data_IF_409103090158
#
_entry.id   IF_409103090158
#
_cell.length_a   1.000
_cell.length_b   1.000
_cell.length_c   1.000
_cell.angle_alpha   90.00
_cell.angle_beta   90.00
_cell.angle_gamma   90.00
#
_symmetry.space_group_name_H-M   'P 1'
#
loop_
_entity.id
_entity.type
_entity.pdbx_description
1 polymer ?
#
# COMPACT_ATOMS: atom_id res chain seq x y z
N UNK A 1 -2.81 -17.25 12.68
CA UNK A 1 -2.05 -17.37 11.17
C UNK A 1 -1.26 -18.33 10.75
N UNK A 2 -1.98 -19.66 11.04
CA UNK A 2 -0.79 -20.92 10.39
C UNK A 2 -1.97 -21.45 8.91
N UNK A 3 -2.58 -20.80 8.12
CA UNK A 3 -3.07 -21.10 7.73
C UNK A 3 -2.03 -21.59 6.07
N UNK A 4 -2.17 -22.65 5.92
CA UNK A 4 -1.41 -22.77 4.59
C UNK A 4 0.05 -22.46 3.48
N UNK A 5 1.27 -22.88 4.12
CA UNK A 5 2.19 -22.11 3.44
C UNK A 5 2.41 -22.26 2.07
N UNK A 6 1.14 -21.54 0.94
CA UNK A 6 1.24 -21.57 -0.29
C UNK A 6 2.00 -19.81 0.21
N UNK A 7 3.11 -19.86 -1.04
CA UNK A 7 3.19 -18.59 -1.36
C UNK A 7 2.29 -17.35 -1.25
N UNK A 8 1.78 -17.02 -0.56
CA UNK A 8 1.00 -15.66 -1.11
C UNK A 8 1.52 -14.75 -1.58
N UNK A 9 1.87 -15.13 -3.01
CA UNK A 9 2.42 -13.65 -3.58
C UNK A 9 1.62 -12.53 -3.31
N UNK A 10 2.01 -11.52 -2.71
CA UNK A 10 1.20 -10.48 -2.02
C UNK A 10 0.11 -9.74 -3.45
N UNK A 11 -0.79 -10.87 -3.83
CA UNK A 11 -1.69 -10.58 -5.27
C UNK A 11 -2.68 -9.54 -4.68
N UNK A 12 -3.00 -8.49 -4.92
CA UNK A 12 -4.57 -7.63 -4.77
C UNK A 12 -6.01 -8.37 -5.19
N UNK A 13 -6.17 -9.32 -4.63
CA UNK A 13 -7.41 -9.78 -4.54
C UNK A 13 -8.99 -8.95 -3.99
N UNK A 14 -8.77 -7.68 -4.68
CA UNK A 14 -10.09 -7.24 -4.60
C UNK A 14 -11.13 -7.57 -5.98
N UNK A 15 -11.76 -8.79 -5.42
CA UNK A 15 -13.18 -8.86 -6.56
C UNK A 15 -14.02 -7.44 -6.34
N UNK A 16 -13.82 -6.69 -7.28
CA UNK A 16 -15.25 -5.62 -7.54
C UNK A 16 -15.89 -5.90 -7.99
N UNK A 17 -17.13 -5.58 -8.39
CA UNK A 17 -18.36 -6.06 -9.13
C UNK A 17 -18.36 -4.89 -9.84
N UNK A 18 -17.94 -4.99 -11.14
CA UNK A 18 -17.95 -4.29 -12.89
C UNK A 18 -19.87 -5.02 -13.24
N UNK A 19 -20.54 -4.10 -12.64
CA UNK A 19 -21.51 -4.26 -14.14
C UNK A 19 -21.31 -3.77 -15.71
N UNK A 20 -20.93 -4.48 -15.98
CA UNK A 20 -20.68 -3.88 -17.60
C UNK A 20 -21.89 -4.05 -18.83
N UNK A 21 -22.35 -3.21 -19.09
CA UNK A 21 -23.13 -2.98 -20.49
C UNK A 21 -22.57 -2.46 -21.67
N UNK A 22 -22.60 -3.78 -22.24
CA UNK A 22 -21.84 -3.39 -23.49
C UNK A 22 -22.50 -2.44 -24.64
N UNK A 23 -21.73 -1.84 -25.21
CA UNK A 23 -22.28 -1.25 -26.55
C UNK A 23 -21.31 -0.95 -27.80
N UNK A 24 -21.24 -1.66 -28.56
CA UNK A 24 -20.03 -1.93 -29.77
C UNK A 24 -20.48 -0.22 -30.32
N UNK A 25 -18.98 0.09 -30.73
CA UNK A 25 -18.64 1.28 -31.26
C UNK A 25 -18.32 1.09 -32.90
N UNK A 26 -19.33 1.64 -33.57
CA UNK A 26 -18.94 1.86 -34.86
C UNK A 26 -17.44 2.60 -35.51
N UNK A 27 -16.55 2.49 -36.01
CA UNK A 27 -15.52 3.27 -36.56
C UNK A 27 -16.00 4.75 -36.93
N UNK A 28 -15.03 5.90 -36.21
CA UNK A 28 -15.52 7.28 -36.65
C UNK A 28 -13.63 7.45 -36.52
N UNK A 29 -13.27 8.91 -37.78
CA UNK A 29 -12.53 9.08 -37.71
C UNK A 29 -11.54 9.94 -36.76
N UNK A 30 -10.39 10.05 -37.29
CA UNK A 30 -9.29 10.16 -35.93
C UNK A 30 -9.34 11.89 -35.72
N UNK A 31 -10.20 12.53 -34.60
CA UNK A 31 -10.10 13.67 -34.00
C UNK A 31 -8.61 13.81 -33.77
N UNK A 32 -8.26 15.09 -33.96
CA UNK A 32 -6.89 15.40 -33.02
C UNK A 32 -6.77 14.96 -31.55
N UNK A 33 -5.79 14.50 -30.80
CA UNK A 33 -5.63 14.00 -30.11
C UNK A 33 -6.09 15.40 -28.30
N UNK A 34 -6.92 15.55 -27.86
CA UNK A 34 -7.12 16.71 -27.35
C UNK A 34 -5.96 17.01 -25.72
N UNK A 35 -5.54 18.05 -25.56
CA UNK A 35 -4.38 18.34 -25.15
C UNK A 35 -4.71 18.74 -23.69
N UNK A 36 -5.88 18.25 -22.97
CA UNK A 36 -6.90 18.59 -21.65
C UNK A 36 -7.44 17.24 -21.70
N UNK A 37 -7.95 17.53 -20.58
CA UNK A 37 -9.43 16.30 -19.45
C UNK A 37 -10.07 17.20 -19.37
N UNK A 38 -11.64 16.53 -19.40
CA UNK A 38 -12.50 17.12 -18.97
C UNK A 38 -13.59 16.10 -18.29
N UNK A 39 -14.30 16.09 -17.27
CA UNK A 39 -15.20 15.26 -16.38
C UNK A 39 -15.99 15.98 -16.14
N UNK A 40 -17.54 15.01 -16.91
CA UNK A 40 -18.45 15.46 -16.97
C UNK A 40 -19.21 14.48 -15.94
N UNK A 41 -19.42 14.96 -14.76
CA UNK A 41 -20.62 13.62 -14.51
C UNK A 41 -22.01 13.69 -13.82
N UNK A 42 -22.73 12.97 -13.98
CA UNK A 42 -24.48 13.47 -13.78
C UNK A 42 -24.59 12.07 -12.92
N UNK A 43 -24.86 12.45 -11.80
CA UNK A 43 -24.97 11.41 -10.30
C UNK A 43 -26.78 11.59 -9.48
N UNK A 44 -27.42 10.63 -10.36
CA UNK A 44 -28.91 10.92 -9.58
C UNK A 44 -28.81 10.12 -8.15
N UNK A 45 -29.47 10.89 -7.14
CA UNK A 45 -29.86 10.10 -5.93
C UNK A 45 -28.86 10.24 -4.82
N UNK A 46 -28.09 11.35 -5.18
CA UNK A 46 -27.36 12.11 -3.96
C UNK A 46 -27.59 13.46 -3.52
N UNK A 47 -27.77 13.83 -2.23
CA UNK A 47 -27.85 15.32 -2.18
C UNK A 47 -27.01 16.45 -2.95
N UNK A 48 -27.91 17.04 -3.26
CA UNK A 48 -26.90 18.65 -3.59
C UNK A 48 -26.40 19.22 -2.75
N UNK A 49 -24.64 20.12 -2.91
CA UNK A 49 -23.66 19.84 -1.84
C UNK A 49 -22.76 18.66 -1.45
N UNK A 50 -23.27 17.43 -1.67
CA UNK A 50 -22.74 16.08 -1.50
C UNK A 50 -21.06 16.64 -2.22
N UNK A 51 -20.23 16.98 -1.70
CA UNK A 51 -18.81 16.71 -1.81
C UNK A 51 -18.12 15.80 -2.83
N UNK A 52 -17.47 16.18 -3.90
CA UNK A 52 -16.81 15.06 -4.98
C UNK A 52 -15.25 15.91 -5.39
N UNK A 53 -14.24 14.58 -5.06
CA UNK A 53 -12.96 14.75 -5.03
C UNK A 53 -12.37 13.70 -6.43
N UNK A 54 -11.59 14.17 -6.90
CA UNK A 54 -10.60 13.86 -7.98
C UNK A 54 -8.92 13.36 -7.27
N UNK A 55 -9.51 12.08 -6.58
CA UNK A 55 -8.16 11.32 -6.58
C UNK A 55 -7.46 10.52 -7.31
N UNK A 56 -6.25 10.71 -7.18
CA UNK A 56 -5.11 9.69 -8.16
C UNK A 56 -5.09 8.30 -7.26
N UNK A 57 -5.35 7.62 -8.08
CA UNK A 57 -5.31 5.93 -7.57
C UNK A 57 -4.49 4.44 -8.27
N UNK A 58 -4.55 3.80 -7.89
CA UNK A 58 -3.82 3.01 -8.44
C UNK A 58 -2.56 2.99 -7.79
N UNK A 59 -1.63 3.38 -6.76
CA UNK A 59 -0.61 3.15 -6.01
C UNK A 59 -0.94 2.42 -4.09
N UNK A 60 0.24 1.93 -3.92
CA UNK A 60 -0.11 1.46 -2.68
C UNK A 60 0.32 2.41 -1.28
N UNK A 61 -0.53 3.99 -1.91
CA UNK A 61 0.14 5.42 -0.69
C UNK A 61 -1.66 5.83 -1.23
N UNK A 62 -1.77 6.97 -0.28
CA UNK A 62 -2.68 7.79 0.04
C UNK A 62 -2.17 8.58 -0.66
N UNK A 63 -2.95 8.95 -1.64
CA UNK A 63 -2.27 10.38 -2.68
C UNK A 63 -3.89 11.23 -2.38
N UNK A 64 -3.27 12.66 -2.34
CA UNK A 64 -4.22 13.81 -1.84
C UNK A 64 -5.54 14.03 -2.77
N UNK A 65 -6.60 14.60 -3.11
CA UNK A 65 -7.33 15.23 -4.26
C UNK A 65 -6.33 16.28 -5.41
N UNK A 66 -7.09 16.26 -6.09
CA UNK A 66 -5.82 17.29 -7.29
C UNK A 66 -6.81 17.85 -7.76
N UNK A 67 -8.11 17.41 -7.44
CA UNK A 67 -9.22 18.83 -7.55
C UNK A 67 -10.73 18.24 -6.81
N UNK A 68 -11.43 19.63 -6.15
CA UNK A 68 -12.83 18.51 -5.22
C UNK A 68 -13.25 20.00 -5.77
N UNK A 69 -14.32 19.66 -5.91
CA UNK A 69 -16.03 20.27 -6.06
C UNK A 69 -17.25 19.81 -5.27
N UNK A 70 -18.19 20.24 -5.77
CA UNK A 70 -19.20 19.40 -5.00
C UNK A 70 -20.71 19.22 -6.03
N UNK A 71 -21.48 18.37 -5.69
CA UNK A 71 -22.76 18.07 -6.47
C UNK A 71 -23.65 19.01 -6.38
N UNK A 72 -24.28 19.70 -7.76
CA UNK A 72 -25.43 20.52 -7.82
C UNK A 72 -26.05 19.95 -9.09
N UNK A 73 -27.54 20.21 -9.42
CA UNK A 73 -28.42 19.65 -9.52
C UNK A 73 -28.16 18.16 -9.98
N UNK A 74 -27.57 17.33 -8.94
CA UNK A 74 -26.71 16.24 -9.56
C UNK A 74 -25.30 15.76 -10.26
N UNK A 75 -25.39 17.65 -10.68
CA UNK A 75 -24.02 17.43 -11.66
C UNK A 75 -22.64 17.57 -11.10
N UNK A 76 -21.24 17.10 -11.64
CA UNK A 76 -20.08 18.05 -11.30
C UNK A 76 -18.89 17.82 -12.93
N UNK A 77 -18.24 18.68 -12.54
CA UNK A 77 -17.51 18.55 -13.47
C UNK A 77 -15.78 19.31 -12.93
N UNK A 78 -14.59 18.54 -13.44
CA UNK A 78 -13.36 18.43 -13.45
C UNK A 78 -12.34 18.86 -14.54
N UNK A 79 -11.61 19.53 -14.74
CA UNK A 79 -11.03 19.66 -15.60
C UNK A 79 -9.76 19.89 -15.31
N UNK A 80 -8.45 19.44 -16.15
CA UNK A 80 -7.07 19.31 -16.34
C UNK A 80 -6.66 19.13 -17.33
N UNK A 81 -4.68 18.86 -16.93
CA UNK A 81 -4.25 18.06 -18.09
C UNK A 81 -3.09 17.06 -17.45
N UNK A 82 -3.19 15.99 -18.71
CA UNK A 82 -2.13 14.76 -18.01
C UNK A 82 -1.15 14.80 -19.54
N UNK A 83 -0.14 14.13 -18.27
CA UNK A 83 1.69 13.98 -19.16
C UNK A 83 1.62 12.39 -19.74
N UNK A 84 0.69 11.48 -19.64
CA UNK A 84 -0.13 10.09 -20.10
C UNK A 84 -1.33 10.12 -19.09
N UNK A 85 -2.37 8.73 -19.95
CA UNK A 85 -3.29 8.13 -18.75
C UNK A 85 -3.20 7.71 -17.67
N UNK A 86 -4.21 8.16 -16.78
CA UNK A 86 -4.33 8.03 -15.29
C UNK A 86 -5.08 7.44 -14.81
N UNK A 87 -4.50 6.27 -13.75
CA UNK A 87 -6.41 6.00 -13.18
C UNK A 87 -6.37 6.93 -11.49
N UNK A 88 -7.89 7.31 -11.32
CA UNK A 88 -8.16 7.97 -10.30
C UNK A 88 -9.88 7.29 -9.99
N UNK A 89 -9.56 7.55 -8.70
CA UNK A 89 -11.01 7.39 -7.73
C UNK A 89 -11.56 8.84 -7.84
N UNK A 90 -13.18 9.04 -8.46
CA UNK A 90 -14.09 9.91 -8.19
C UNK A 90 -14.45 9.58 -6.75
N UNK A 91 -14.30 10.52 -5.64
CA UNK A 91 -15.06 9.93 -4.16
C UNK A 91 -16.08 11.13 -3.93
N UNK A 92 -16.89 10.53 -3.45
CA UNK A 92 -18.59 11.04 -2.67
C UNK A 92 -18.54 10.96 -1.33
N UNK A 93 -18.73 12.42 -1.03
CA UNK A 93 -18.66 12.74 0.51
C UNK A 93 -17.70 12.38 1.11
N UNK A 94 -17.34 12.05 2.32
CA UNK A 94 -16.58 12.54 3.54
C UNK A 94 -15.80 11.02 3.24
N UNK A 95 -15.52 10.14 2.13
CA UNK A 95 -14.46 8.64 1.62
C UNK A 95 -15.78 8.08 1.42
N UNK A 96 -17.12 7.95 1.48
CA UNK A 96 -17.77 7.11 1.57
C UNK A 96 -18.93 6.50 0.49
N UNK A 97 -17.98 6.77 -0.64
CA UNK A 97 -18.11 5.85 -1.35
C UNK A 97 -17.36 6.17 -3.11
N UNK A 98 -17.02 5.52 -4.08
CA UNK A 98 -16.21 5.83 -5.02
C UNK A 98 -16.68 5.54 -6.34
N UNK A 99 -16.26 6.09 -8.15
CA UNK A 99 -16.47 5.36 -9.12
C UNK A 99 -15.31 5.26 -9.64
N UNK A 100 -14.37 4.13 -9.70
CA UNK A 100 -12.75 4.37 -10.48
C UNK A 100 -12.99 4.20 -12.22
N UNK A 101 -12.15 5.26 -12.44
CA UNK A 101 -12.23 6.18 -14.03
C UNK A 101 -10.76 5.93 -14.50
N UNK A 102 -9.98 5.63 -15.53
CA UNK A 102 -8.88 6.12 -16.24
C UNK A 102 -8.94 7.01 -16.66
N UNK A 103 -8.53 7.92 -16.67
CA UNK A 103 -8.82 9.76 -17.17
C UNK A 103 -6.99 9.87 -18.05
N UNK A 104 -7.43 9.98 -19.53
CA UNK A 104 -7.25 10.63 -20.74
C UNK A 104 -7.23 11.95 -20.98
N UNK A 105 -6.41 12.94 -21.82
CA UNK A 105 -6.62 13.81 -22.16
C UNK A 105 -7.65 13.94 -23.35
N UNK A 106 -9.34 14.09 -23.07
CA UNK A 106 -10.45 13.73 -23.41
C UNK A 106 -11.74 14.72 -22.96
N UNK A 107 -12.57 14.15 -23.53
CA UNK A 107 -14.02 14.78 -22.80
C UNK A 107 -14.78 13.36 -22.47
N UNK A 108 -14.69 12.90 -21.10
CA UNK A 108 -14.79 11.62 -20.31
C UNK A 108 -16.69 12.22 -19.52
N UNK A 109 -17.51 11.50 -19.90
CA UNK A 109 -18.43 11.36 -18.82
C UNK A 109 -19.05 10.06 -18.39
N UNK A 110 -19.61 10.64 -16.59
CA UNK A 110 -19.58 9.22 -15.64
C UNK A 110 -21.20 9.61 -15.42
N UNK A 111 -21.54 8.72 -15.86
CA UNK A 111 -23.28 8.49 -15.12
C UNK A 111 -23.50 7.65 -13.83
N UNK A 112 -23.75 7.56 -13.31
CA UNK A 112 -24.41 6.83 -12.19
C UNK A 112 -25.85 6.65 -11.65
N UNK A 113 -25.99 5.73 -10.46
CA UNK A 113 -27.27 6.19 -9.57
C UNK A 113 -26.66 5.74 -7.89
N UNK A 114 -26.71 6.67 -7.67
CA UNK A 114 -25.91 6.73 -6.02
C UNK A 114 -27.32 6.46 -5.20
N UNK A 115 -26.56 5.63 -3.82
CA UNK A 115 -27.79 5.56 -2.77
C UNK A 115 -26.91 5.30 -1.85
N UNK A 116 -27.14 6.39 -0.94
CA UNK A 116 -26.51 5.84 0.73
C UNK A 116 -27.09 5.16 1.47
N UNK A 117 -26.40 3.77 2.00
CA UNK A 117 -26.72 2.23 2.83
C UNK A 117 -27.51 2.75 4.54
N UNK A 118 -28.15 1.97 4.82
CA UNK A 118 -28.66 2.23 5.98
C UNK A 118 -27.52 1.59 6.60
N UNK A 119 -26.31 0.86 6.54
CA UNK A 119 -25.42 0.21 7.32
C UNK A 119 -24.70 1.08 8.38
N UNK A 120 -24.15 0.56 9.56
CA UNK A 120 -23.20 1.18 10.32
C UNK A 120 -22.19 1.71 9.29
N UNK A 121 -22.07 2.69 9.58
CA UNK A 121 -20.99 3.57 8.57
C UNK A 121 -21.28 4.42 7.43
N UNK A 122 -22.64 4.24 6.81
CA UNK A 122 -23.47 5.14 5.97
C UNK A 122 -22.36 4.87 4.54
N UNK A 123 -22.27 4.20 4.03
CA UNK A 123 -21.26 4.42 2.55
C UNK A 123 -22.17 4.05 1.59
N UNK A 124 -22.04 5.00 0.33
CA UNK A 124 -22.54 5.26 -1.13
C UNK A 124 -22.28 4.28 -1.68
N UNK A 125 -23.36 3.20 -2.39
CA UNK A 125 -23.47 2.59 -3.74
C UNK A 125 -23.71 2.95 -4.62
N UNK A 126 -23.39 2.66 -6.00
CA UNK A 126 -23.14 3.10 -7.28
C UNK A 126 -23.65 1.95 -7.91
N UNK A 127 -25.25 2.51 -8.79
CA UNK A 127 -25.58 1.45 -9.63
C UNK A 127 -25.29 2.08 -11.54
N UNK A 128 -25.81 1.48 -11.93
CA UNK A 128 -25.57 1.71 -13.34
C UNK A 128 -24.66 2.36 -13.69
N UNK A 129 -23.56 2.62 -13.35
CA UNK A 129 -22.07 3.17 -13.90
C UNK A 129 -21.59 3.12 -15.32
N UNK A 130 -21.75 4.04 -15.98
CA UNK A 130 -21.68 4.04 -17.37
C UNK A 130 -20.01 5.19 -17.55
N UNK A 131 -19.29 4.96 -18.20
CA UNK A 131 -18.06 5.96 -18.48
C UNK A 131 -17.95 5.66 -19.88
N UNK A 132 -17.77 7.31 -20.27
CA UNK A 132 -17.72 6.94 -22.05
C UNK A 132 -16.15 8.36 -22.47
N UNK A 133 -15.89 8.24 -23.53
CA UNK A 133 -14.76 9.23 -23.75
C UNK A 133 -14.15 9.24 -23.41
N UNK A 134 -13.07 7.86 -22.49
CA UNK A 134 -12.04 7.85 -22.71
C UNK A 134 -11.53 6.15 -23.38
N UNK A 135 -10.91 6.32 -24.16
CA UNK A 135 -10.12 5.16 -24.57
C UNK A 135 -9.19 4.39 -23.45
N UNK A 136 -8.73 5.12 -23.05
CA UNK A 136 -7.96 4.48 -21.90
C UNK A 136 -8.92 3.72 -21.17
N UNK A 137 -9.90 4.39 -20.73
CA UNK A 137 -10.68 3.58 -19.78
C UNK A 137 -11.58 2.01 -20.55
N UNK A 138 -12.04 2.33 -22.16
CA UNK A 138 -12.61 1.51 -22.50
C UNK A 138 -11.86 0.16 -22.74
N UNK A 139 -10.38 0.69 -22.73
CA UNK A 139 -9.60 -0.02 -23.01
C UNK A 139 -8.73 -1.03 -21.85
N UNK A 140 -9.43 -0.34 -20.27
CA UNK A 140 -8.77 -0.69 -19.09
C UNK A 140 -9.66 -2.11 -19.19
N UNK A 141 -11.49 -1.40 -19.07
CA UNK A 141 -12.30 -2.62 -18.73
C UNK A 141 -12.33 -3.42 -19.86
N UNK A 142 -12.10 -3.69 -21.22
CA UNK A 142 -11.73 -4.66 -21.78
C UNK A 142 -10.79 -5.63 -21.27
N UNK A 143 -9.00 -5.08 -21.14
CA UNK A 143 -8.25 -6.22 -20.30
C UNK A 143 -8.58 -6.58 -18.79
N UNK A 144 -9.85 -6.28 -18.08
CA UNK A 144 -10.07 -6.56 -16.57
C UNK A 144 -10.94 -7.74 -16.78
N UNK A 145 -11.88 -7.32 -17.50
CA UNK A 145 -12.66 -8.17 -17.80
C UNK A 145 -12.93 -9.83 -17.87
N UNK A 146 -12.07 -10.78 -17.71
CA UNK A 146 -11.22 -11.54 -17.09
C UNK A 146 -11.58 -11.82 -15.75
N UNK A 147 -11.96 -10.97 -14.85
CA UNK A 147 -12.00 -10.97 -13.70
C UNK A 147 -13.49 -11.47 -13.01
N UNK A 148 -14.93 -11.12 -14.02
CA UNK A 148 -15.78 -11.41 -13.96
C UNK A 148 -15.97 -13.02 -14.05
N UNK A 149 -14.72 -13.82 -14.93
CA UNK A 149 -14.87 -14.99 -15.27
C UNK A 149 -14.34 -15.54 -13.25
N UNK A 150 -13.36 -15.18 -12.97
CA UNK A 150 -12.29 -15.22 -11.95
C UNK A 150 -13.57 -14.82 -10.58
N UNK A 151 -14.45 -14.38 -10.18
CA UNK A 151 -15.53 -14.06 -9.53
C UNK A 151 -16.39 -15.04 -9.59
N UNK A 152 -17.13 -15.74 -10.84
CA UNK A 152 -17.75 -17.06 -11.21
C UNK A 152 -17.04 -18.16 -10.53
N UNK A 153 -15.64 -17.89 -10.88
CA UNK A 153 -14.61 -19.51 -10.45
C UNK A 153 -14.86 -19.29 -8.83
N UNK A 154 -14.68 -18.53 -8.34
CA UNK A 154 -14.39 -17.67 -7.01
C UNK A 154 -15.54 -18.12 -6.47
N UNK A 155 -16.72 -18.05 -6.93
CA UNK A 155 -18.51 -18.36 -6.14
C UNK A 155 -18.52 -19.72 -6.20
N UNK A 156 -18.37 -20.67 -7.24
CA UNK A 156 -18.58 -22.19 -7.72
C UNK A 156 -17.85 -22.88 -6.56
N UNK A 157 -16.69 -22.52 -6.40
CA UNK A 157 -16.36 -23.30 -5.21
C UNK A 157 -16.34 -23.04 -3.23
N UNK A 158 -17.25 -21.81 -3.06
CA UNK A 158 -17.58 -21.53 -2.24
C UNK A 158 -18.96 -22.02 -1.75
N UNK A 159 -19.18 -23.11 -1.20
CA UNK A 159 -20.34 -23.70 -0.33
C UNK A 159 -20.79 -23.64 0.68
N UNK A 160 -21.83 -23.46 0.73
CA UNK A 160 -22.76 -23.49 2.47
C UNK A 160 -21.82 -24.10 3.11
N UNK A 161 -21.47 -25.05 2.92
CA UNK A 161 -20.78 -26.06 3.47
C UNK A 161 -19.15 -25.97 4.33
N UNK A 162 -18.98 -25.28 3.25
CA UNK A 162 -17.35 -25.43 3.20
C UNK A 162 -16.73 -23.94 3.81
N UNK A 163 -17.70 -22.97 3.86
CA UNK A 163 -18.00 -21.42 4.40
C UNK A 163 -18.34 -21.71 5.81
N UNK A 164 -19.68 -22.54 6.24
CA UNK A 164 -19.56 -23.06 7.63
C UNK A 164 -18.53 -23.99 8.48
N UNK A 165 -17.97 -24.76 7.41
CA UNK A 165 -16.59 -25.13 8.27
C UNK A 165 -15.34 -24.04 8.44
N UNK A 166 -15.14 -23.64 7.50
CA UNK A 166 -14.61 -22.21 7.40
C UNK A 166 -14.76 -21.41 9.04
N UNK A 167 -15.60 -21.34 9.06
CA UNK A 167 -16.40 -20.29 10.20
C UNK A 167 -15.46 -20.86 11.98
N UNK A 168 -16.40 -22.40 11.64
CA UNK A 168 -15.72 -23.24 12.58
C UNK A 168 -13.99 -23.45 12.99
N UNK A 169 -13.55 -23.43 11.59
CA UNK A 169 -12.26 -24.15 11.95
C UNK A 169 -11.48 -22.52 12.50
N UNK A 170 -11.74 -21.55 12.08
CA UNK A 170 -11.70 -19.98 12.50
C UNK A 170 -12.13 -19.77 13.90
N UNK A 171 -13.24 -20.66 14.61
CA UNK A 171 -13.62 -20.91 16.19
C UNK A 171 -12.68 -21.08 16.89
N UNK A 172 -12.40 -22.15 16.30
CA UNK A 172 -11.38 -23.65 16.90
C UNK A 172 -9.95 -22.99 16.87
N UNK A 173 -9.57 -22.04 15.95
CA UNK A 173 -8.35 -21.36 15.68
C UNK A 173 -7.99 -20.26 17.04
N UNK A 174 -9.43 -19.33 17.32
CA UNK A 174 -9.41 -18.19 18.35
C UNK A 174 -9.66 -19.02 19.74
N UNK A 175 -9.83 -20.01 19.50
CA UNK A 175 -9.68 -20.52 20.99
C UNK A 175 -8.82 -21.49 21.31
N UNK A 176 -7.83 -21.64 20.64
CA UNK A 176 -6.57 -22.71 20.55
C UNK A 176 -6.55 -23.94 20.55
N UNK A 177 -7.71 -24.40 19.93
CA UNK A 177 -7.99 -25.74 20.24
C UNK A 177 -7.57 -26.57 18.73
N UNK A 178 -6.24 -26.89 18.81
CA UNK A 178 -5.95 -27.68 18.01
C UNK A 178 -6.21 -29.03 17.46
N UNK A 179 -6.88 -29.65 18.46
CA UNK A 179 -7.54 -31.12 17.67
C UNK A 179 -8.62 -31.15 17.41
N UNK A 180 -9.43 -30.27 17.16
CA UNK A 180 -10.64 -29.09 16.48
C UNK A 180 -10.40 -29.12 14.97
N UNK A 181 -9.43 -27.93 15.03
CA UNK A 181 -9.06 -27.53 13.65
C UNK A 181 -8.40 -29.35 13.16
N UNK A 182 -7.80 -29.93 13.99
CA UNK A 182 -7.15 -31.09 12.61
C UNK A 182 -7.89 -32.01 12.57
N UNK A 183 -9.19 -32.05 12.82
CA UNK A 183 -10.08 -33.43 13.08
C UNK A 183 -11.01 -32.83 12.06
N UNK A 184 -11.35 -30.91 11.85
CA UNK A 184 -12.39 -30.06 10.88
C UNK A 184 -11.78 -30.47 9.52
N UNK A 185 -10.11 -30.29 9.87
CA UNK A 185 -9.66 -29.65 8.36
C UNK A 185 -9.25 -31.52 7.75
N UNK A 186 -9.56 -32.27 8.51
CA UNK A 186 -9.88 -33.72 7.56
C UNK A 186 -10.83 -34.10 6.77
N UNK A 187 -11.96 -33.60 7.49
CA UNK A 187 -13.16 -33.59 6.57
C UNK A 187 -13.07 -33.76 5.19
N UNK A 188 -13.33 -34.61 4.25
CA UNK A 188 -13.56 -34.82 2.88
C UNK A 188 -13.62 -33.09 2.17
N UNK A 189 -14.92 -32.49 2.84
CA UNK A 189 -15.08 -31.33 2.19
C UNK A 189 -14.79 -30.37 2.43
N UNK A 190 -13.74 -30.33 3.36
CA UNK A 190 -12.42 -29.29 3.29
C UNK A 190 -11.02 -29.71 2.89
N UNK A 191 -11.35 -31.25 2.27
CA UNK A 191 -10.25 -31.44 0.93
C UNK A 191 -9.88 -31.02 0.20
N UNK A 192 -11.41 -30.94 0.29
CA UNK A 192 -11.90 -30.60 -1.23
C UNK A 192 -11.39 -29.02 -1.72
N UNK A 193 -12.04 -28.36 -0.87
CA UNK A 193 -12.24 -26.99 -0.59
C UNK A 193 -10.94 -26.18 -0.69
N UNK A 194 -10.02 -26.69 0.10
CA UNK A 194 -8.52 -26.53 0.00
C UNK A 194 -7.62 -26.85 -1.34
N UNK A 195 -8.36 -27.91 -2.02
CA UNK A 195 -8.07 -28.48 -3.46
C UNK A 195 -8.08 -27.07 -4.22
N UNK A 196 -9.71 -26.85 -4.26
CA UNK A 196 -10.19 -26.01 -4.94
C UNK A 196 -10.10 -24.59 -4.95
N UNK A 197 -9.63 -24.31 -3.88
CA UNK A 197 -8.67 -22.76 -3.30
C UNK A 197 -7.47 -22.69 -4.28
N UNK A 198 -6.63 -23.65 -4.00
CA UNK A 198 -5.37 -24.00 -4.44
C UNK A 198 -5.36 -23.88 -6.24
N UNK A 199 -6.25 -24.56 -6.65
CA UNK A 199 -6.02 -24.19 -8.28
C UNK A 199 -6.73 -22.71 -8.16
N UNK A 200 -8.17 -22.29 -8.10
CA UNK A 200 -8.49 -21.18 -7.82
C UNK A 200 -7.27 -20.06 -8.43
N UNK A 201 -6.17 -20.13 -7.55
CA UNK A 201 -5.43 -19.17 -6.47
C UNK A 201 -3.96 -19.65 -7.84
N UNK A 202 -3.75 -20.38 -7.68
CA UNK A 202 -2.76 -20.73 -9.65
C UNK A 202 -3.27 -20.10 -10.58
N UNK A 203 -4.69 -20.07 -10.99
CA UNK A 203 -5.77 -19.78 -11.96
C UNK A 203 -5.12 -18.33 -11.88
N UNK A 204 -5.32 -17.76 -11.00
CA UNK A 204 -5.18 -16.08 -10.56
C UNK A 204 -3.75 -15.73 -10.90
N UNK A 205 -3.08 -16.64 -9.78
CA UNK A 205 -1.66 -15.92 -10.51
C UNK A 205 -1.16 -15.98 -11.97
N UNK A 206 -1.12 -17.53 -12.68
CA UNK A 206 -1.17 -17.22 -13.86
C UNK A 206 -1.77 -15.86 -14.99
N UNK A 207 -3.13 -16.20 -14.65
CA UNK A 207 -3.62 -14.90 -15.43
C UNK A 207 -3.33 -13.43 -15.32
N UNK A 208 -3.01 -13.29 -13.62
CA UNK A 208 -2.22 -11.72 -13.53
C UNK A 208 -1.23 -11.71 -14.39
N UNK A 209 0.01 -13.08 -14.08
CA UNK A 209 1.40 -12.82 -14.70
C UNK A 209 1.30 -13.00 -16.11
N UNK A 210 0.29 -13.76 -16.99
CA UNK A 210 -0.35 -13.13 -18.37
C UNK A 210 -0.42 -12.07 -18.97
N UNK A 211 -1.23 -11.85 -18.21
CA UNK A 211 -1.93 -9.85 -17.87
C UNK A 211 -0.46 -9.07 -18.14
N UNK A 212 0.38 -8.89 -17.00
CA UNK A 212 1.40 -7.77 -17.15
C UNK A 212 2.16 -8.14 -18.47
N UNK A 213 2.41 -9.67 -18.50
CA UNK A 213 3.34 -9.95 -19.63
C UNK A 213 3.51 -9.38 -20.81
N UNK A 214 1.86 -9.72 -21.08
CA UNK A 214 1.04 -9.14 -22.27
C UNK A 214 1.96 -7.54 -22.79
N UNK A 215 1.52 -6.49 -21.55
CA UNK A 215 1.78 -5.32 -21.49
C UNK A 215 3.08 -4.94 -21.64
N UNK A 216 4.64 -5.74 -21.55
CA UNK A 216 5.20 -5.55 -21.21
C UNK A 216 6.47 -4.09 -22.09
N UNK A 217 5.88 -3.97 -23.18
CA UNK A 217 6.21 -2.68 -23.69
C UNK A 217 5.61 -1.83 -23.76
N UNK A 218 4.49 -1.43 -22.70
CA UNK A 218 3.91 -0.33 -22.32
C UNK A 218 3.85 0.40 -21.17
N UNK A 219 3.01 1.27 -20.56
CA UNK A 219 3.08 1.66 -18.94
C UNK A 219 2.09 0.93 -18.86
N UNK A 220 0.66 0.61 -19.71
CA UNK A 220 -0.13 -0.60 -19.08
C UNK A 220 0.64 -2.38 -18.16
N UNK A 221 1.92 -2.15 -18.45
CA UNK A 221 2.50 -3.50 -17.77
C UNK A 221 2.67 -2.96 -16.34
N UNK A 222 3.41 -2.09 -15.92
CA UNK A 222 4.25 -1.11 -14.54
C UNK A 222 2.41 -1.18 -14.29
N UNK A 223 1.34 -0.62 -14.68
CA UNK A 223 0.18 -0.03 -14.04
C UNK A 223 -0.45 -1.52 -13.60
N UNK A 224 -0.34 -2.31 -14.23
CA UNK A 224 -1.17 -4.02 -14.30
C UNK A 224 -0.78 -4.56 -12.46
N UNK A 225 0.81 -4.68 -12.44
CA UNK A 225 1.56 -5.04 -11.80
C UNK A 225 1.45 -3.98 -10.62
N UNK A 226 1.03 -3.10 -10.52
CA UNK A 226 0.81 -2.18 -9.68
C UNK A 226 -0.53 -2.76 -8.73
N UNK A 227 -1.23 -2.48 -9.74
CA UNK A 227 -3.32 -2.88 -9.50
C UNK A 227 -3.29 -4.71 -8.93
N UNK A 228 -2.44 -4.91 -9.38
CA UNK A 228 -2.82 -6.59 -8.70
C UNK A 228 -1.67 -7.53 -8.09
N UNK A 229 -0.88 -6.65 -7.58
CA UNK A 229 -0.03 -6.82 -6.46
C UNK A 229 -0.65 -5.80 -5.14
N UNK A 230 -0.73 -6.50 -3.78
CA UNK A 230 -1.01 -5.28 -3.00
C UNK A 230 0.56 -4.81 -1.64
N UNK A 231 1.77 -5.30 -2.16
CA UNK A 231 3.00 -4.69 -1.65
C UNK A 231 4.13 -5.38 -2.83
N UNK A 232 5.00 -5.12 -2.99
CA UNK A 232 6.03 -5.20 -3.40
C UNK A 232 7.47 -5.95 -2.64
N UNK A 233 7.98 -7.23 -3.03
CA UNK A 233 9.16 -7.40 -2.53
C UNK A 233 9.89 -8.23 -3.76
N UNK A 234 11.43 -8.10 -3.08
CA UNK A 234 12.54 -8.48 -3.59
C UNK A 234 11.99 -9.86 -4.69
N UNK A 235 11.15 -10.33 -4.17
CA UNK A 235 11.05 -11.63 -5.45
C UNK A 235 10.29 -10.71 -6.75
N UNK A 236 9.62 -9.78 -6.54
CA UNK A 236 8.90 -9.21 -7.90
C UNK A 236 9.93 -9.00 -8.83
N UNK A 237 11.18 -8.99 -8.37
CA UNK A 237 12.32 -7.47 -9.23
C UNK A 237 12.57 -8.38 -10.47
N UNK A 238 12.27 -9.63 -10.63
CA UNK A 238 12.96 -10.16 -12.35
C UNK A 238 11.51 -10.36 -12.93
N UNK A 239 10.19 -10.03 -12.64
CA UNK A 239 9.03 -9.36 -13.66
C UNK A 239 8.84 -8.03 -13.70
N UNK A 240 9.55 -6.79 -12.85
CA UNK A 240 10.22 -6.06 -13.64
C UNK A 240 11.00 -5.47 -14.23
N UNK A 241 11.87 -6.47 -14.07
CA UNK A 241 13.09 -6.27 -14.82
C UNK A 241 12.92 -6.41 -16.84
N UNK A 242 11.61 -7.35 -16.79
CA UNK A 242 11.37 -7.83 -18.07
C UNK A 242 10.66 -6.60 -18.93
N UNK A 243 10.06 -5.89 -18.32
CA UNK A 243 9.80 -4.10 -19.06
C UNK A 243 10.36 -3.24 -19.71
N UNK A 244 10.26 -3.07 -21.19
CA UNK A 244 10.72 -1.94 -21.46
C UNK A 244 10.89 -0.39 -20.85
N UNK A 245 12.12 -0.20 -21.50
CA UNK A 245 12.74 1.20 -21.16
C UNK A 245 11.26 2.41 -21.21
N UNK A 246 10.37 1.87 -22.42
CA UNK A 246 9.63 2.88 -22.10
C UNK A 246 8.36 2.54 -20.87
N UNK A 247 7.88 1.14 -20.86
CA UNK A 247 7.57 1.01 -19.65
C UNK A 247 8.19 1.57 -18.24
N UNK A 248 9.20 1.20 -17.83
CA UNK A 248 10.31 1.43 -16.68
C UNK A 248 9.97 3.42 -16.79
N UNK A 249 10.27 3.67 -17.61
CA UNK A 249 10.08 5.34 -17.30
C UNK A 249 8.39 6.24 -17.38
N UNK A 250 7.24 5.20 -17.31
CA UNK A 250 6.20 5.71 -17.26
C UNK A 250 6.38 6.06 -15.55
N UNK A 251 5.05 6.75 -15.41
CA UNK A 251 4.52 6.82 -13.86
C UNK A 251 4.74 5.79 -13.48
N UNK A 252 3.52 5.02 -13.45
CA UNK A 252 3.90 3.55 -12.64
C UNK A 252 5.27 2.70 -12.73
N UNK A 253 5.94 2.74 -13.79
CA UNK A 253 7.45 2.46 -14.00
C UNK A 253 8.15 2.68 -12.82
N UNK A 254 8.06 4.43 -12.35
CA UNK A 254 9.09 5.03 -11.44
C UNK A 254 8.90 4.63 -10.26
N UNK A 255 7.38 4.23 -9.71
CA UNK A 255 6.98 3.68 -8.23
C UNK A 255 7.35 2.21 -8.27
N UNK A 256 7.36 1.29 -9.14
CA UNK A 256 7.75 -0.34 -8.91
C UNK A 256 9.25 0.03 -8.73
N UNK A 257 10.10 0.71 -9.56
CA UNK A 257 11.29 1.04 -9.73
C UNK A 257 11.76 1.44 -7.84
N UNK A 258 11.18 2.72 -7.83
CA UNK A 258 11.43 2.75 -6.03
C UNK A 258 10.85 1.67 -5.69
N UNK A 259 9.74 0.62 -5.95
CA UNK A 259 9.45 -0.27 -4.66
C UNK A 259 10.53 -1.31 -4.81
N UNK A 260 10.54 -1.51 -5.65
CA UNK A 260 11.74 -3.28 -5.90
C UNK A 260 13.39 -2.72 -6.26
N UNK A 261 13.33 -1.35 -6.11
CA UNK A 261 14.86 -0.86 -6.44
C UNK A 261 14.98 0.30 -5.36
N UNK A 262 14.73 -0.02 -4.43
CA UNK A 262 14.97 1.02 -3.36
C UNK A 262 16.44 1.63 -3.64
N UNK A 263 16.77 3.28 -3.55
CA UNK A 263 18.01 3.20 -3.68
C UNK A 263 18.54 3.15 -2.12
N UNK A 264 19.69 2.44 -1.88
CA UNK A 264 20.64 2.82 -0.81
C UNK A 264 20.41 3.79 0.34
N UNK A 265 20.34 4.16 1.07
CA UNK A 265 20.43 5.81 1.70
C UNK A 265 21.79 5.30 2.39
N UNK A 266 22.78 4.45 2.49
CA UNK A 266 24.38 4.17 2.78
C UNK A 266 24.84 5.03 1.58
N UNK A 267 25.84 6.12 2.28
CA UNK A 267 26.84 7.03 1.86
C UNK A 267 26.04 8.65 1.46
N UNK A 268 24.63 8.49 2.05
CA UNK A 268 24.13 9.87 2.14
C UNK A 268 23.89 10.32 3.42
N UNK A 269 23.86 11.89 3.19
CA UNK A 269 23.71 12.63 4.58
C UNK A 269 22.34 12.55 5.06
N UNK A 270 22.36 12.48 6.18
CA UNK A 270 20.75 12.54 7.18
C UNK A 270 20.01 13.63 6.90
N UNK A 271 19.10 13.95 6.47
CA UNK A 271 18.53 15.72 6.50
C UNK A 271 18.55 15.96 8.11
N UNK A 272 18.49 17.55 8.41
CA UNK A 272 18.69 18.21 9.26
C UNK A 272 16.95 18.33 9.86
N UNK A 273 16.51 17.42 10.69
CA UNK A 273 15.37 17.29 11.50
C UNK A 273 15.26 18.05 12.69
N UNK A 274 14.10 18.31 13.06
CA UNK A 274 13.54 18.73 14.88
C UNK A 274 12.21 18.13 14.87
N UNK A 275 12.47 17.08 16.25
CA UNK A 275 11.02 16.78 16.16
C UNK A 275 11.13 16.84 17.71
N UNK A 276 10.26 16.39 18.61
CA UNK A 276 9.44 16.72 20.00
C UNK A 276 9.70 15.03 20.71
N UNK A 277 10.43 15.02 21.88
CA UNK A 277 10.40 14.35 22.75
C UNK A 277 9.03 14.35 23.28
N UNK A 278 8.80 13.10 24.56
CA UNK A 278 7.57 13.32 25.73
C UNK A 278 6.87 14.22 26.07
N UNK A 279 8.20 14.97 26.76
CA UNK A 279 7.93 16.26 27.40
C UNK A 279 7.70 17.58 26.16
N UNK A 280 7.60 17.65 24.99
CA UNK A 280 7.28 18.79 24.15
C UNK A 280 8.79 19.46 23.65
N UNK A 281 9.51 19.00 24.23
CA UNK A 281 10.96 19.75 24.03
C UNK A 281 11.54 19.05 22.31
N UNK A 282 11.33 20.51 22.02
CA UNK A 282 12.36 19.85 20.85
C UNK A 282 14.15 19.39 21.02
N UNK A 283 14.15 18.85 19.71
CA UNK A 283 15.80 17.92 19.24
C UNK A 283 15.99 18.06 17.96
N UNK A 284 17.26 18.81 17.52
CA UNK A 284 17.66 18.85 16.23
C UNK A 284 18.36 17.37 16.29
N UNK A 285 18.39 17.02 14.85
CA UNK A 285 19.11 15.67 14.52
C UNK A 285 20.90 16.46 14.34
N UNK A 286 21.11 16.92 14.59
CA UNK A 286 22.30 17.93 14.67
C UNK A 286 22.98 18.08 16.39
N UNK A 287 21.76 18.14 16.79
CA UNK A 287 22.40 18.35 18.39
C UNK A 287 22.51 16.71 19.21
N UNK A 288 22.26 15.98 18.37
CA UNK A 288 21.87 14.75 18.60
C UNK A 288 23.00 13.95 18.25
N UNK A 289 23.63 13.89 17.05
CA UNK A 289 24.34 13.68 16.64
C UNK A 289 26.29 14.36 16.96
N UNK A 290 25.78 15.04 17.57
CA UNK A 290 26.95 16.15 18.13
C UNK A 290 28.19 15.63 19.00
N UNK A 291 29.03 15.24 18.75
CA UNK A 291 30.33 14.60 19.85
C UNK A 291 30.27 13.13 19.81
N UNK A 292 29.09 12.69 19.12
CA UNK A 292 29.15 11.27 18.78
C UNK A 292 29.56 10.70 17.72
N UNK A 293 30.44 9.41 17.98
CA UNK A 293 30.97 8.82 16.67
C UNK A 293 30.02 7.82 16.06
N UNK A 294 29.30 7.61 16.27
CA UNK A 294 27.83 6.54 15.63
C UNK A 294 26.81 6.90 16.30
N UNK A 295 25.62 7.32 15.59
CA UNK A 295 24.37 7.04 15.90
C UNK A 295 23.34 6.11 15.45
N UNK A 296 22.96 5.11 16.03
CA UNK A 296 21.90 4.41 15.51
C UNK A 296 20.35 4.88 15.07
N UNK A 297 20.03 5.32 14.14
CA UNK A 297 18.07 5.65 14.04
C UNK A 297 17.73 4.84 13.97
N UNK A 298 16.37 4.52 14.87
CA UNK A 298 15.79 3.10 14.98
C UNK A 298 14.04 3.70 15.09
N UNK A 299 13.34 3.22 13.79
CA UNK A 299 12.40 3.52 13.81
C UNK A 299 11.58 3.11 14.14
N UNK A 300 10.65 2.89 15.00
CA UNK A 300 9.58 1.71 15.64
C UNK A 300 8.04 2.42 16.10
N UNK A 301 7.27 1.54 16.53
CA UNK A 301 6.15 2.24 17.02
C UNK A 301 5.41 1.41 18.31
N UNK A 302 4.69 1.86 19.37
CA UNK A 302 4.28 1.28 20.48
C UNK A 302 3.07 0.00 20.25
N UNK A 303 2.89 0.06 18.90
CA UNK A 303 1.75 -1.08 18.01
C UNK A 303 3.02 -2.13 17.53
N UNK A 304 4.28 -2.14 17.42
CA UNK A 304 4.87 -3.07 16.50
C UNK A 304 5.92 -3.77 17.70
N UNK A 305 4.88 -5.00 17.56
CA UNK A 305 5.34 -6.16 18.34
C UNK A 305 7.05 -6.90 18.41
N UNK A 306 7.31 -6.89 17.16
CA UNK A 306 9.17 -7.25 16.17
C UNK A 306 10.18 -5.82 16.83
N UNK A 307 9.20 -4.73 16.68
CA UNK A 307 10.45 -3.65 17.39
C UNK A 307 10.70 -3.68 18.70
N UNK A 308 9.52 -3.73 19.85
CA UNK A 308 9.63 -3.75 21.30
C UNK A 308 10.59 -5.15 21.60
N UNK A 309 10.83 -6.49 20.52
CA UNK A 309 11.63 -7.66 21.06
C UNK A 309 12.40 -7.36 20.40
N UNK A 310 13.12 -5.87 19.91
CA UNK A 310 14.52 -5.67 19.59
C UNK A 310 15.14 -4.83 20.83
N UNK A 311 14.14 -3.83 21.23
CA UNK A 311 14.50 -2.93 22.04
C UNK A 311 15.75 -3.83 23.80
N UNK A 312 15.44 -5.09 23.91
CA UNK A 312 16.70 -5.71 25.08
C UNK A 312 18.11 -6.04 24.30
N UNK A 313 18.40 -6.14 22.89
CA UNK A 313 19.53 -5.98 22.10
C UNK A 313 19.60 -4.75 22.18
N UNK A 314 19.22 -3.53 22.18
CA UNK A 314 18.97 -2.17 21.62
C UNK A 314 19.87 -1.43 22.87
N UNK A 315 19.14 -2.15 24.43
CA UNK A 315 19.88 -2.04 25.43
C UNK A 315 20.96 -2.54 26.22
N UNK A 316 21.27 -3.73 25.34
CA UNK A 316 22.94 -4.24 25.79
C UNK A 316 23.69 -3.62 25.08
N UNK A 317 23.60 -3.50 23.47
CA UNK A 317 24.92 -2.38 22.50
C UNK A 317 24.56 -1.16 23.52
N UNK A 318 23.76 -0.31 23.67
CA UNK A 318 23.95 1.19 24.51
C UNK A 318 24.72 1.11 25.40
N UNK A 319 24.52 -0.24 26.46
CA UNK A 319 25.12 -0.05 27.64
C UNK A 319 26.65 -0.48 27.51
N UNK A 320 27.21 -1.03 26.39
CA UNK A 320 28.70 -1.45 26.05
C UNK A 320 29.17 0.08 25.02
N UNK A 321 28.30 0.53 24.23
CA UNK A 321 28.92 0.97 23.24
C UNK A 321 28.92 2.30 23.67
N UNK A 322 27.66 2.76 24.43
CA UNK A 322 27.54 4.25 24.73
C UNK A 322 28.72 5.28 25.21
N UNK A 323 29.19 4.08 26.24
CA UNK A 323 30.27 5.26 26.51
C UNK A 323 31.70 5.47 25.40
N UNK A 324 31.72 4.63 24.68
CA UNK A 324 32.89 4.27 23.33
C UNK A 324 32.17 5.32 22.26
N UNK A 325 31.09 6.62 22.36
CA UNK A 325 30.80 7.45 21.54
C UNK A 325 29.86 6.89 20.67
N UNK A 326 29.09 5.59 21.09
CA UNK A 326 27.64 5.75 20.20
C UNK A 326 26.43 6.57 20.88
N UNK A 327 25.44 6.04 20.11
CA UNK A 327 24.20 6.71 20.10
C UNK A 327 22.82 6.18 19.92
N UNK A 328 22.01 5.88 20.33
CA UNK A 328 20.87 5.36 19.40
C UNK A 328 19.77 6.86 19.54
N UNK A 329 19.09 7.10 18.64
CA UNK A 329 18.07 8.17 18.38
C UNK A 329 16.49 7.21 18.12
N UNK A 330 15.31 6.99 18.71
CA UNK A 330 14.93 6.01 18.66
C UNK A 330 13.54 7.33 18.15
N UNK A 331 12.90 7.22 16.76
CA UNK A 331 11.47 7.71 16.20
C UNK A 331 10.18 7.63 15.98
N UNK A 332 9.45 7.32 16.74
CA UNK A 332 8.31 6.93 16.79
C UNK A 332 7.47 7.11 15.59
N UNK A 333 6.85 6.12 14.71
CA UNK A 333 5.65 6.47 13.87
C UNK A 333 4.36 6.48 14.31
N UNK A 334 4.36 6.49 15.62
CA UNK A 334 3.06 6.90 16.45
C UNK A 334 1.69 7.90 15.61
N UNK A 335 0.69 7.48 15.58
CA UNK A 335 -0.17 8.40 15.32
C UNK A 335 -0.99 8.92 17.00
N UNK A 336 -0.89 7.54 17.54
CA UNK A 336 -1.40 8.07 19.45
C UNK A 336 -0.18 8.54 20.07
N UNK A 337 -0.34 9.43 20.75
CA UNK A 337 0.96 10.13 21.26
C UNK A 337 0.60 9.35 22.47
N UNK A 338 -0.34 9.23 23.40
CA UNK A 338 -0.52 8.52 24.50
C UNK A 338 -0.20 6.92 24.79
N UNK A 339 -0.57 5.84 23.76
CA UNK A 339 0.02 4.80 23.26
C UNK A 339 1.47 4.84 23.26
N UNK A 340 1.72 6.03 22.53
CA UNK A 340 3.75 5.70 22.44
C UNK A 340 4.25 6.12 23.92
N UNK A 341 4.12 7.33 24.80
CA UNK A 341 4.17 7.68 26.16
C UNK A 341 3.64 6.36 27.03
N UNK A 342 2.65 5.81 26.75
CA UNK A 342 2.93 4.21 27.34
C UNK A 342 3.64 3.85 27.55
N UNK A 343 4.08 3.27 25.77
CA UNK A 343 5.10 2.32 25.65
C UNK A 343 6.31 2.66 26.08
N UNK A 344 6.99 4.05 26.12
CA UNK A 344 8.29 4.68 26.48
C UNK A 344 8.84 4.15 28.12
N UNK A 345 7.09 4.28 29.08
CA UNK A 345 7.34 4.02 30.38
C UNK A 345 7.48 2.71 30.27
N UNK A 346 6.93 2.15 29.95
CA UNK A 346 7.21 0.33 29.84
C UNK A 346 8.75 -0.25 29.48
N UNK A 347 9.05 0.35 28.18
CA UNK A 347 10.39 0.29 27.50
C UNK A 347 11.73 0.84 28.23
N UNK A 348 11.55 1.68 29.29
CA UNK A 348 12.50 2.46 29.61
C UNK A 348 13.48 2.65 28.66
N UNK A 349 13.53 3.28 28.14
CA UNK A 349 15.03 3.07 27.02
C UNK A 349 15.61 4.43 27.67
N UNK A 350 16.69 4.00 27.98
CA UNK A 350 18.01 5.72 28.32
C UNK A 350 18.28 6.04 27.15
N UNK A 351 17.87 6.61 25.87
CA UNK A 351 18.07 7.60 25.01
C UNK A 351 16.88 7.98 24.65
N UNK A 352 17.49 9.18 23.09
CA UNK A 352 16.37 9.77 22.78
C UNK A 352 15.24 9.28 22.06
N UNK A 353 14.02 9.28 22.80
CA UNK A 353 12.69 9.13 21.96
C UNK A 353 11.57 10.34 21.23
N UNK A 354 12.06 10.29 20.28
CA UNK A 354 11.12 11.03 19.48
C UNK A 354 9.84 10.97 18.21
N UNK A 355 8.68 12.04 18.57
CA UNK A 355 7.61 12.00 17.32
C UNK A 355 8.15 12.11 16.41
N UNK A 356 7.78 10.93 15.25
CA UNK A 356 7.46 11.88 13.84
C UNK A 356 6.78 12.28 13.45
N UNK A 357 6.76 13.85 12.45
CA UNK A 357 6.03 14.89 12.15
C UNK A 357 5.52 13.86 10.57
N UNK A 358 5.65 12.97 9.65
CA UNK A 358 5.36 12.26 8.86
C UNK A 358 6.21 12.64 7.81
N UNK A 359 7.35 12.95 7.88
CA UNK A 359 8.26 13.67 7.18
C UNK A 359 9.94 12.73 7.35
N UNK A 360 9.97 12.76 8.48
CA UNK A 360 11.27 12.07 8.79
C UNK A 360 11.11 10.43 8.37
N UNK A 361 10.31 9.66 8.84
CA UNK A 361 10.56 8.33 8.16
C UNK A 361 10.07 8.22 6.78
N UNK A 362 9.62 9.24 5.96
CA UNK A 362 9.50 9.16 4.54
C UNK A 362 11.28 9.50 4.13
N UNK A 363 11.71 10.61 4.61
CA UNK A 363 13.24 11.22 4.42
C UNK A 363 14.16 9.71 4.25
N UNK A 364 13.88 8.82 5.35
CA UNK A 364 14.78 7.80 5.19
C UNK A 364 14.03 6.66 4.47
N UNK A 365 12.76 6.50 3.72
CA UNK A 365 12.31 5.48 3.14
C UNK A 365 11.74 4.53 4.10
N UNK A 366 11.30 5.24 5.13
CA UNK A 366 10.80 4.00 5.43
C UNK A 366 9.58 3.49 5.20
N UNK A 367 9.70 2.50 4.86
CA UNK A 367 7.79 1.68 4.10
C UNK A 367 7.53 0.58 5.79
N UNK A 368 8.31 -0.22 6.25
CA UNK A 368 8.17 -1.14 7.38
C UNK A 368 9.13 -1.04 8.73
N UNK A 369 8.31 -1.08 9.57
CA UNK A 369 8.59 -1.58 10.87
C UNK A 369 9.17 -2.50 11.10
N UNK A 370 9.96 -3.03 12.36
CA UNK A 370 11.34 -2.06 12.60
C UNK A 370 12.35 -1.32 11.04
N UNK A 371 12.55 -0.32 11.58
CA UNK A 371 13.82 0.22 10.58
C UNK A 371 14.97 0.92 11.33
N UNK A 372 16.25 0.57 10.64
CA UNK A 372 17.45 0.88 11.54
C UNK A 372 18.76 2.00 10.23
N UNK A 373 19.19 2.71 11.05
CA UNK A 373 20.12 3.55 10.29
C UNK A 373 21.20 3.89 11.38
N UNK A 374 22.49 3.41 10.69
CA UNK A 374 23.75 3.73 11.43
C UNK A 374 24.44 4.85 10.79
N UNK A 375 24.94 5.84 11.70
CA UNK A 375 24.57 6.93 11.18
C UNK A 375 26.36 7.13 11.37
N UNK A 376 27.21 7.48 10.85
CA UNK A 376 28.62 8.43 11.40
C UNK A 376 28.52 9.59 12.09
N UNK A 377 29.64 10.16 12.41
CA UNK A 377 29.87 11.77 12.77
C UNK A 377 29.59 12.42 12.07
N UNK A 378 29.77 12.78 10.73
CA UNK A 378 29.52 13.56 9.93
C UNK A 378 27.80 13.82 9.43
N UNK A 379 27.37 12.75 9.93
CA UNK A 379 25.59 12.59 9.56
C UNK A 379 25.75 11.75 7.98
N UNK A 380 26.92 10.83 8.07
CA UNK A 380 26.75 9.87 6.74
C UNK A 380 26.31 8.71 7.29
N UNK A 381 25.04 7.73 5.91
CA UNK A 381 24.39 6.35 6.79
C UNK A 381 25.49 5.72 6.54
N UNK A 382 25.97 4.78 7.27
CA UNK A 382 27.18 3.94 7.09
C UNK A 382 26.78 2.27 6.85
N UNK A 383 25.14 2.52 7.56
CA UNK A 383 24.19 1.09 7.76
C UNK A 383 23.24 1.08 7.11
N UNK A 384 22.02 0.04 7.26
CA UNK A 384 21.01 0.39 7.07
C UNK A 384 20.34 -1.56 7.86
N UNK A 385 19.42 -1.75 8.35
CA UNK A 385 18.66 -2.58 8.71
C UNK A 385 19.34 -3.69 9.91
N UNK A 386 20.70 -3.45 10.88
CA UNK A 386 21.74 -3.59 11.61
C UNK A 386 20.66 -3.89 13.01
N UNK A 387 20.40 -5.00 13.36
CA UNK A 387 19.87 -5.52 14.76
C UNK A 387 20.82 -6.65 15.24
N UNK A 388 20.30 -6.73 16.80
CA UNK A 388 20.72 -7.62 17.20
C UNK A 388 22.50 -8.14 17.00
N UNK A 389 22.75 -9.34 16.95
CA UNK A 389 24.00 -9.68 16.74
C UNK A 389 24.99 -8.85 15.63
N UNK A 390 24.02 -8.33 14.64
CA UNK A 390 25.04 -7.54 13.24
C UNK A 390 24.94 -6.34 13.58
N UNK A 391 24.34 -5.87 14.28
CA UNK A 391 24.51 -4.44 14.92
C UNK A 391 25.82 -4.07 16.18
N UNK A 392 26.19 -5.60 16.77
CA UNK A 392 27.04 -5.65 17.79
C UNK A 392 28.18 -5.88 17.43
N UNK A 393 27.99 -6.67 16.00
CA UNK A 393 29.06 -7.46 15.30
C UNK A 393 29.94 -6.05 14.59
N UNK A 394 28.82 -5.14 13.97
CA UNK A 394 29.03 -3.82 13.06
C UNK A 394 29.75 -2.62 14.10
N UNK A 395 29.08 -2.61 15.47
CA UNK A 395 29.63 -1.76 16.44
C UNK A 395 31.13 -2.10 17.21
N UNK A 396 31.70 -3.33 16.59
CA UNK A 396 32.23 -3.92 17.88
C UNK A 396 33.93 -3.84 16.55
N UNK A 397 33.25 -3.68 14.71
CA UNK A 397 34.16 -3.32 14.40
C UNK A 397 34.87 -1.64 14.08
N UNK A 398 33.78 -1.07 14.01
CA UNK A 398 34.02 0.62 14.05
C UNK A 398 34.76 1.03 15.42
N UNK A 399 33.86 0.62 16.07
CA UNK A 399 34.27 1.03 17.57
C UNK A 399 35.85 0.24 18.09
N UNK A 400 36.19 -0.63 17.27
CA UNK A 400 37.45 -1.30 17.89
C UNK A 400 37.65 -1.89 19.09
N UNK A 401 36.55 -2.70 19.25
CA UNK A 401 36.36 -3.30 20.87
C UNK A 401 36.62 -4.80 20.62
#
# INVERSE_FOLDING_TARGET
MNTIKYKILGLCICLFMISNSGQAQKKKAVTPAATSYSIDGTIVGLEDGTAVKLIPGATHTSELPVAETALKDGKFTFTGKLNEPRFFYVVFGKNKGNISVMVENSKIKITAIGSVSTDEGQFIKFKDVAITGSKSHDYYAKEIAYKDQLDKDYKAYHTKESDELSKLIGAARRDKNTKAVDSLQNLPVWKKFEADEKAFFTNVEKTTLALIAKHKATWWGPFFMMTNFSYFTAEQKPLYDQFSDVAKKSYYGQILDKDLNPKSLIGTSIANFSLKDKDGKAYSAKDIVAGKKYILVDFWASWCGPCRKEIPNLKTAYAEYAPKGFEILSVSIDKDEKAWQKALGQENMQWHNLLDDDKVSKSFNVKAIPATYLVDSKGVIIGDNLRGAELEAKLKELLKS
#
